data_IF_190237333184
#
_entry.id   IF_190237333184
#
_cell.length_a   1.000
_cell.length_b   1.000
_cell.length_c   1.000
_cell.angle_alpha   90.00
_cell.angle_beta   90.00
_cell.angle_gamma   90.00
#
_symmetry.space_group_name_H-M   'P 1'
#
loop_
_entity.id
_entity.type
_entity.pdbx_description
1 polymer ?
#
# COMPACT_ATOMS: atom_id res chain seq x y z
N UNK A 1 9.65 -16.33 6.01
CA UNK A 1 8.15 -16.16 6.83
C UNK A 1 8.38 -14.26 6.76
N UNK A 2 9.14 -14.00 7.67
CA UNK A 2 9.17 -12.41 8.05
C UNK A 2 8.83 -11.18 7.05
N UNK A 3 9.80 -11.78 5.82
CA UNK A 3 9.73 -10.79 4.31
C UNK A 3 8.49 -10.42 4.06
N UNK A 4 8.25 -11.62 3.87
CA UNK A 4 6.65 -12.35 3.42
C UNK A 4 5.58 -11.29 3.94
N UNK A 5 5.74 -11.60 5.32
CA UNK A 5 5.12 -10.83 5.94
C UNK A 5 4.60 -9.10 5.91
N UNK A 6 5.62 -8.79 6.11
CA UNK A 6 6.50 -7.29 6.09
C UNK A 6 5.73 -6.75 4.53
N UNK A 7 6.34 -7.14 3.30
CA UNK A 7 5.46 -7.13 2.71
C UNK A 7 3.81 -7.13 1.94
N UNK A 8 3.35 -8.11 2.96
CA UNK A 8 1.87 -7.72 2.90
C UNK A 8 1.18 -6.70 3.86
N UNK A 9 1.84 -5.95 4.53
CA UNK A 9 1.67 -5.46 5.93
C UNK A 9 1.51 -4.10 4.24
N UNK A 10 2.78 -4.29 4.11
CA UNK A 10 2.93 -2.89 3.15
C UNK A 10 2.23 -2.53 1.79
N UNK A 11 2.16 -3.79 1.53
CA UNK A 11 0.79 -3.83 0.34
C UNK A 11 -0.34 -3.66 0.84
N UNK A 12 -0.97 -3.80 1.97
CA UNK A 12 -2.02 -3.48 2.28
C UNK A 12 -2.35 -1.92 2.57
N UNK A 13 -1.27 -1.77 3.32
CA UNK A 13 -1.22 0.05 3.57
C UNK A 13 -1.54 0.98 2.09
N UNK A 14 -0.60 0.78 1.18
CA UNK A 14 -0.62 1.22 -0.06
C UNK A 14 -2.15 0.99 -0.71
N UNK A 15 -2.36 -0.19 -1.02
CA UNK A 15 -3.95 -0.69 -1.09
C UNK A 15 -5.03 0.72 -0.15
N UNK A 16 -4.49 0.57 1.24
CA UNK A 16 -5.49 1.77 2.10
C UNK A 16 -5.34 2.97 1.46
N UNK A 17 -4.12 3.62 1.18
CA UNK A 17 -3.78 4.73 1.10
C UNK A 17 -4.35 5.38 -0.52
N UNK A 18 -4.89 3.99 -1.79
CA UNK A 18 -4.72 4.80 -3.15
C UNK A 18 -6.50 4.49 -3.01
N UNK A 19 -7.07 3.45 -1.71
CA UNK A 19 -8.66 3.68 -2.05
C UNK A 19 -8.52 4.86 -1.37
N UNK A 20 -8.28 5.40 -0.09
CA UNK A 20 -8.58 6.61 0.59
C UNK A 20 -8.38 8.03 -0.19
N UNK A 21 -7.31 7.91 -0.90
CA UNK A 21 -7.07 9.09 -2.03
C UNK A 21 -8.31 9.20 -3.18
N UNK A 22 -9.21 7.91 -3.24
CA UNK A 22 -10.17 8.00 -4.25
C UNK A 22 -11.47 8.36 -3.89
N UNK A 23 -11.61 7.58 -2.31
CA UNK A 23 -13.07 7.50 -1.66
C UNK A 23 -12.97 8.13 -0.70
N UNK A 24 -12.29 9.22 -0.15
CA UNK A 24 -12.19 9.55 1.17
C UNK A 24 -11.83 8.64 2.08
N UNK A 25 -11.25 8.90 3.31
CA UNK A 25 -10.81 8.16 4.37
C UNK A 25 -12.01 7.56 5.12
N UNK A 26 -13.24 8.73 5.24
CA UNK A 26 -14.37 8.40 5.83
C UNK A 26 -15.19 7.47 5.43
N UNK A 27 -15.03 7.05 4.24
CA UNK A 27 -15.73 6.30 3.34
C UNK A 27 -15.09 4.54 3.26
N UNK A 28 -13.94 5.16 4.09
CA UNK A 28 -12.99 3.68 3.89
C UNK A 28 -13.47 2.42 4.62
N UNK A 29 -13.76 1.20 3.69
CA UNK A 29 -13.57 0.14 4.05
C UNK A 29 -12.91 -0.90 3.63
N UNK A 30 -12.81 -2.43 4.92
CA UNK A 30 -12.48 -3.38 4.11
C UNK A 30 -12.28 -4.01 2.74
N UNK A 31 -13.57 -3.77 1.94
CA UNK A 31 -13.87 -4.11 1.06
C UNK A 31 -13.55 -3.22 -0.14
N UNK A 32 -13.22 -1.74 0.25
CA UNK A 32 -12.84 -0.80 -0.33
C UNK A 32 -10.93 -1.07 -0.54
N UNK A 33 -10.66 -1.69 0.52
CA UNK A 33 -8.82 -1.74 0.10
C UNK A 33 -8.97 -3.27 -0.65
N UNK A 34 -9.85 -4.35 -0.36
CA UNK A 34 -9.96 -5.37 -1.16
C UNK A 34 -9.26 -5.10 -2.58
N UNK A 35 -10.86 -4.04 -3.36
CA UNK A 35 -10.81 -3.82 -4.43
C UNK A 35 -9.35 -3.17 -4.95
N UNK A 36 -8.75 -2.30 -3.86
CA UNK A 36 -7.06 -1.55 -4.44
C UNK A 36 -6.12 -2.34 -4.41
N UNK A 37 -6.52 -3.52 -3.39
CA UNK A 37 -5.28 -5.08 -3.63
C UNK A 37 -4.47 -4.40 -4.67
N UNK A 38 -5.36 -5.29 -6.24
CA UNK A 38 -4.86 -5.54 -7.28
C UNK A 38 -4.22 -4.48 -8.10
N UNK A 39 -4.40 -3.43 -7.59
CA UNK A 39 -3.99 -2.04 -8.31
C UNK A 39 -2.64 -1.76 -7.53
N UNK A 40 -2.40 -1.80 -6.24
CA UNK A 40 -1.61 -2.06 -5.67
C UNK A 40 -0.13 -2.37 -5.87
N UNK A 41 -0.85 -4.00 -6.22
CA UNK A 41 0.20 -4.78 -6.48
C UNK A 41 0.92 -4.43 -8.18
N UNK A 42 0.01 -3.78 -8.94
CA UNK A 42 0.34 -3.70 -9.64
C UNK A 42 1.72 -2.12 -9.68
N UNK A 43 1.22 -1.21 -9.46
CA UNK A 43 2.19 -0.10 -9.29
C UNK A 43 3.58 -0.53 -8.58
N UNK A 44 3.37 -1.65 -7.40
CA UNK A 44 4.87 -2.10 -6.58
C UNK A 44 5.24 -3.38 -7.99
N UNK A 45 4.69 -3.98 -8.97
CA UNK A 45 5.81 -4.32 -10.15
C UNK A 45 5.95 -3.34 -10.97
N UNK A 46 5.17 -2.15 -11.20
CA UNK A 46 5.60 -1.46 -12.08
C UNK A 46 6.64 -0.17 -12.02
N UNK A 47 6.58 0.19 -10.46
CA UNK A 47 7.47 1.34 -9.77
C UNK A 47 8.20 0.96 -8.16
N UNK A 48 8.20 -0.54 -8.11
CA UNK A 48 8.61 -0.29 -6.60
C UNK A 48 9.58 0.78 -6.29
N UNK A 49 10.93 1.40 -6.64
CA UNK A 49 11.57 1.96 -6.16
C UNK A 49 10.90 3.14 -5.57
N UNK A 50 10.18 3.89 -6.70
CA UNK A 50 9.57 5.02 -6.11
C UNK A 50 8.53 5.31 -4.94
N UNK A 51 7.47 3.88 -5.17
CA UNK A 51 6.60 3.82 -4.16
C UNK A 51 7.35 3.39 -2.84
N UNK A 52 8.69 2.66 -2.47
CA UNK A 52 9.28 2.22 -1.80
C UNK A 52 9.75 3.19 -1.06
N UNK A 53 10.49 4.79 -1.40
CA UNK A 53 11.39 5.68 -1.25
C UNK A 53 10.44 6.51 -1.00
N UNK A 54 9.32 7.00 -1.61
CA UNK A 54 7.82 7.82 -0.69
C UNK A 54 6.87 7.12 0.38
N UNK A 55 6.60 5.89 0.81
CA UNK A 55 6.35 5.42 1.82
C UNK A 55 7.26 4.88 2.69
N UNK A 56 8.43 4.75 2.88
CA UNK A 56 9.37 4.20 4.03
C UNK A 56 9.94 5.65 4.40
N UNK A 57 10.25 5.89 5.64
CA UNK A 57 10.29 6.37 7.00
C UNK A 57 11.81 6.21 7.03
N UNK A 58 12.54 7.48 6.51
CA UNK A 58 13.87 7.43 6.70
C UNK A 58 14.05 6.73 8.21
N UNK A 59 15.00 5.42 8.92
CA UNK A 59 14.96 5.02 9.80
C UNK A 59 16.51 5.81 10.38
N UNK A 60 16.05 6.63 11.20
CA UNK A 60 16.82 7.70 12.12
C UNK A 60 17.37 6.74 13.06
N UNK A 61 18.45 6.56 12.96
CA UNK A 61 19.46 5.61 13.89
C UNK A 61 19.95 6.83 14.43
#
# INVERSE_FOLDING_TARGET
FEEAVRMGVFVHGLAGDLAAESIGMDGLTAVSIMNFLPRAMKELRENFERIYNENSLPVLV
#
